data_IF_857104544184
#
_entry.id   IF_857104544184
#
_cell.length_a   1.000
_cell.length_b   1.000
_cell.length_c   1.000
_cell.angle_alpha   90.00
_cell.angle_beta   90.00
_cell.angle_gamma   90.00
#
_symmetry.space_group_name_H-M   'P 1'
#
loop_
_entity.id
_entity.type
_entity.pdbx_description
1 polymer ?
#
# COMPACT_ATOMS: atom_id res chain seq x y z
N UNK A 1 15.76 25.69 3.07
CA UNK A 1 16.10 25.09 1.38
C UNK A 1 17.20 24.45 1.33
N UNK A 2 18.37 25.04 1.51
CA UNK A 2 19.88 24.32 1.65
C UNK A 2 19.87 23.18 2.07
N UNK A 3 19.25 22.77 2.41
CA UNK A 3 19.74 21.18 3.18
C UNK A 3 19.14 20.05 1.84
N UNK A 4 17.89 20.76 1.03
CA UNK A 4 17.20 19.70 -0.06
C UNK A 4 18.38 19.42 -0.96
N UNK A 5 18.86 21.06 -1.26
CA UNK A 5 19.66 21.22 -2.84
C UNK A 5 20.65 20.34 -1.93
N UNK A 6 21.16 20.43 -1.49
CA UNK A 6 22.23 19.15 -0.58
C UNK A 6 22.24 18.00 -0.88
N UNK A 7 21.09 17.45 -0.77
CA UNK A 7 20.49 16.01 -1.18
C UNK A 7 20.92 15.39 -2.70
N UNK A 8 20.10 16.41 -3.75
CA UNK A 8 20.35 16.46 -5.39
C UNK A 8 21.85 16.42 -5.51
N UNK A 9 22.70 17.27 -4.83
CA UNK A 9 24.34 17.99 -5.12
C UNK A 9 25.28 16.62 -4.63
N UNK A 10 24.99 15.79 -3.33
CA UNK A 10 25.86 14.84 -2.90
C UNK A 10 25.69 13.33 -3.86
N UNK A 11 24.26 13.46 -4.12
CA UNK A 11 23.87 12.06 -5.21
C UNK A 11 24.40 11.83 -6.95
N UNK A 12 24.22 13.66 -7.22
CA UNK A 12 25.12 13.82 -8.46
C UNK A 12 25.69 12.89 -9.32
N UNK A 13 26.93 12.40 -8.48
CA UNK A 13 28.07 11.50 -9.75
C UNK A 13 27.14 10.53 -9.74
N UNK A 14 26.34 9.90 -9.74
CA UNK A 14 25.96 8.54 -10.30
C UNK A 14 24.30 8.50 -10.61
N UNK A 15 23.44 9.82 -11.10
CA UNK A 15 22.06 9.90 -10.91
C UNK A 15 21.50 10.69 -11.49
N UNK A 16 20.75 9.79 -12.99
CA UNK A 16 20.18 10.71 -14.07
C UNK A 16 19.15 11.72 -13.64
N UNK A 17 19.33 13.40 -14.01
CA UNK A 17 18.10 14.36 -14.23
C UNK A 17 17.20 14.38 -14.96
N UNK A 18 15.93 14.29 -14.30
CA UNK A 18 14.96 14.98 -15.41
C UNK A 18 14.97 16.29 -15.80
N UNK A 19 15.18 17.01 -16.85
CA UNK A 19 15.10 17.79 -17.32
C UNK A 19 13.56 18.80 -17.93
N UNK A 20 12.65 17.71 -18.62
CA UNK A 20 11.41 17.70 -19.29
C UNK A 20 10.58 18.53 -18.17
N UNK A 21 10.24 19.55 -17.80
CA UNK A 21 8.97 19.72 -17.19
C UNK A 21 7.81 18.97 -17.49
N UNK A 22 7.22 18.33 -18.56
CA UNK A 22 6.25 17.56 -19.09
C UNK A 22 6.29 16.24 -18.08
N UNK A 23 7.51 16.15 -18.34
CA UNK A 23 8.20 14.22 -17.53
C UNK A 23 8.05 14.25 -15.88
N UNK A 24 8.79 15.73 -15.14
CA UNK A 24 8.33 15.86 -14.35
C UNK A 24 6.67 16.34 -13.83
N UNK A 25 5.93 16.37 -14.20
CA UNK A 25 4.26 16.82 -14.22
C UNK A 25 3.67 15.45 -14.40
N UNK A 26 4.30 14.56 -15.10
CA UNK A 26 3.16 13.11 -15.04
C UNK A 26 3.55 12.57 -14.52
N UNK A 27 1.79 12.42 -14.10
CA UNK A 27 1.40 11.69 -12.68
C UNK A 27 1.73 12.32 -11.63
N UNK A 28 1.56 13.92 -11.53
CA UNK A 28 2.08 14.41 -10.44
C UNK A 28 0.58 14.20 -9.47
N UNK A 29 0.74 14.36 -8.42
CA UNK A 29 -0.41 14.25 -7.28
C UNK A 29 -0.48 15.19 -6.30
N UNK A 30 -1.66 16.09 -7.32
CA UNK A 30 -2.41 16.85 -6.65
C UNK A 30 -3.24 17.26 -5.06
N UNK A 31 -3.10 15.80 -4.86
CA UNK A 31 -3.68 15.98 -3.25
C UNK A 31 -2.72 16.00 -2.73
N UNK A 32 -1.42 15.50 -2.87
CA UNK A 32 0.29 15.89 -1.95
C UNK A 32 0.69 17.19 -2.05
N UNK A 33 0.78 17.49 -3.93
CA UNK A 33 1.12 18.68 -3.67
C UNK A 33 0.35 19.68 -4.51
N UNK A 34 -1.00 20.21 -3.69
CA UNK A 34 -1.82 21.26 -5.21
C UNK A 34 -1.11 22.20 -5.60
N UNK A 35 -1.64 22.75 -6.13
CA UNK A 35 -1.48 24.27 -7.02
C UNK A 35 -1.84 25.42 -5.58
N UNK A 36 -1.33 26.56 -6.04
CA UNK A 36 -0.90 27.93 -5.21
C UNK A 36 -2.00 28.96 -6.02
N UNK A 37 -2.61 29.16 -5.21
CA UNK A 37 -3.99 29.86 -5.70
C UNK A 37 -4.04 32.22 -5.83
N UNK A 38 -2.71 32.10 -4.53
CA UNK A 38 -2.62 32.96 -3.88
C UNK A 38 -3.13 33.59 -2.55
N UNK A 39 -3.77 32.34 -2.18
CA UNK A 39 -4.71 32.53 -0.41
C UNK A 39 -3.54 32.94 0.00
N UNK A 40 -4.50 34.16 1.34
CA UNK A 40 -3.18 34.85 2.14
C UNK A 40 -2.95 33.69 3.27
N UNK A 41 -4.35 32.47 3.54
CA UNK A 41 -4.12 31.81 4.63
C UNK A 41 -3.74 30.43 4.04
N UNK A 42 -2.69 30.65 3.22
CA UNK A 42 -2.08 29.19 2.12
C UNK A 42 -0.82 29.24 3.12
N UNK A 43 -0.02 28.17 3.98
CA UNK A 43 1.11 28.14 3.74
C UNK A 43 1.87 28.09 2.93
N UNK A 44 2.18 29.17 2.11
CA UNK A 44 3.20 29.14 1.34
C UNK A 44 4.68 28.48 1.19
N UNK A 45 5.65 28.79 2.29
CA UNK A 45 6.54 28.30 3.08
C UNK A 45 6.57 26.76 3.29
N UNK A 46 5.47 26.25 3.73
CA UNK A 46 5.14 24.88 3.74
C UNK A 46 5.38 24.57 2.07
N UNK A 47 4.20 24.58 1.58
CA UNK A 47 4.07 24.39 -0.13
C UNK A 47 5.31 24.05 -1.46
N UNK A 48 6.01 25.02 -0.48
CA UNK A 48 7.39 24.95 -1.28
C UNK A 48 8.54 24.27 -1.01
N UNK A 49 8.33 23.56 0.70
CA UNK A 49 9.22 23.11 0.89
C UNK A 49 8.65 21.61 0.24
N UNK A 50 7.19 21.08 0.08
CA UNK A 50 6.90 19.94 -0.17
C UNK A 50 6.45 19.98 -1.44
N UNK A 51 6.68 21.21 -2.50
CA UNK A 51 7.05 20.69 -3.86
C UNK A 51 8.86 20.96 -4.05
N UNK A 52 9.74 21.14 -3.32
CA UNK A 52 11.00 20.90 -3.64
C UNK A 52 11.03 19.39 -3.41
N UNK A 53 10.54 18.83 -1.80
CA UNK A 53 10.75 17.05 -1.74
C UNK A 53 10.30 16.55 -3.16
N UNK A 54 8.84 16.84 -3.48
CA UNK A 54 8.37 16.53 -4.76
C UNK A 54 9.01 16.49 -5.96
N UNK A 55 9.99 17.49 -6.27
CA UNK A 55 10.99 17.92 -7.32
C UNK A 55 12.01 16.91 -7.18
N UNK A 56 12.73 16.56 -5.98
CA UNK A 56 13.50 15.84 -5.68
C UNK A 56 13.50 14.63 -5.58
N UNK A 57 12.41 13.99 -4.82
CA UNK A 57 11.78 12.51 -5.46
C UNK A 57 11.54 12.16 -6.86
N UNK A 58 11.36 13.02 -7.70
CA UNK A 58 11.50 13.36 -8.81
C UNK A 58 12.21 12.99 -9.78
N UNK A 59 13.33 13.62 -9.60
CA UNK A 59 15.13 13.63 -9.63
C UNK A 59 14.98 14.37 -10.66
N UNK A 60 14.13 15.77 -10.55
CA UNK A 60 13.87 16.92 -11.55
C UNK A 60 15.25 17.84 -11.48
N UNK A 61 15.97 17.90 -12.19
CA UNK A 61 16.99 18.87 -12.77
C UNK A 61 16.56 20.47 -11.90
N UNK A 62 17.77 21.16 -10.74
CA UNK A 62 17.23 22.01 -10.31
C UNK A 62 16.86 23.32 -11.58
N UNK A 63 17.48 23.15 -12.60
CA UNK A 63 17.35 24.62 -13.39
C UNK A 63 15.65 24.52 -13.77
N UNK A 64 15.16 23.36 -13.74
CA UNK A 64 13.78 23.68 -13.83
C UNK A 64 12.67 23.77 -12.93
N UNK A 65 13.19 23.26 -12.01
CA UNK A 65 12.29 23.51 -10.52
C UNK A 65 11.27 24.73 -10.84
N UNK A 66 11.75 26.25 -10.79
CA UNK A 66 10.85 27.27 -11.24
C UNK A 66 10.02 26.81 -12.05
N UNK A 67 10.54 25.99 -13.41
CA UNK A 67 9.57 26.09 -14.18
C UNK A 67 8.17 25.28 -14.32
N UNK A 68 8.21 24.24 -13.24
CA UNK A 68 7.89 23.42 -12.69
C UNK A 68 6.95 23.96 -11.41
N UNK A 69 7.14 25.05 -10.57
CA UNK A 69 6.61 26.02 -9.76
C UNK A 69 5.47 26.59 -10.62
N UNK A 70 5.81 27.41 -11.75
CA UNK A 70 5.10 28.34 -12.52
C UNK A 70 3.77 27.39 -12.69
N UNK A 71 4.07 26.52 -13.01
CA UNK A 71 2.85 25.43 -14.09
C UNK A 71 1.95 25.28 -12.67
N UNK A 72 2.50 25.02 -11.15
CA UNK A 72 1.51 24.99 -9.70
C UNK A 72 1.20 26.15 -9.34
N UNK A 73 1.14 27.50 -10.38
CA UNK A 73 0.34 28.38 -9.96
C UNK A 73 -0.95 28.86 -10.24
N UNK A 74 -1.77 29.26 -9.72
CA UNK A 74 -2.92 29.28 -10.48
C UNK A 74 -3.51 30.53 -10.11
N UNK A 75 -5.17 30.52 -9.94
CA UNK A 75 -6.06 32.24 -9.67
C UNK A 75 -5.52 32.92 -9.32
N UNK A 76 -5.37 33.93 -8.31
CA UNK A 76 -5.05 35.31 -8.25
C UNK A 76 -3.19 35.30 -8.35
N UNK A 77 -2.69 34.42 -7.96
CA UNK A 77 -1.27 34.26 -7.76
C UNK A 77 -0.88 34.28 -9.42
N UNK A 78 -1.26 33.17 -10.19
CA UNK A 78 -1.20 33.09 -11.48
C UNK A 78 -1.35 34.63 -12.48
N UNK A 79 -1.96 35.32 -12.04
CA UNK A 79 -2.76 37.24 -12.61
C UNK A 79 -1.07 37.56 -12.78
N UNK A 80 -0.44 37.59 -11.42
CA UNK A 80 0.46 37.94 -10.52
C UNK A 80 1.85 37.69 -11.16
N UNK A 81 2.11 36.50 -11.69
CA UNK A 81 2.84 35.51 -12.40
C UNK A 81 3.18 36.41 -13.41
N UNK A 82 1.99 36.47 -14.52
CA UNK A 82 1.15 37.36 -15.43
C UNK A 82 2.36 38.30 -16.18
N UNK A 83 2.31 39.30 -14.87
CA UNK A 83 2.53 40.33 -15.00
C UNK A 83 4.17 40.44 -14.27
N UNK A 84 4.96 39.36 -14.03
CA UNK A 84 6.28 39.93 -13.77
C UNK A 84 6.97 38.65 -14.96
N UNK A 85 6.49 38.18 -15.90
CA UNK A 85 7.06 37.23 -16.98
C UNK A 85 7.19 38.05 -18.22
N UNK A 86 8.74 38.16 -18.10
CA UNK A 86 9.32 39.10 -19.33
C UNK A 86 9.63 40.21 -19.04
N UNK A 87 9.17 40.61 -17.65
CA UNK A 87 9.49 41.88 -16.17
C UNK A 87 11.56 41.55 -15.87
N UNK A 88 11.84 42.46 -15.78
CA UNK A 88 13.42 42.34 -14.65
C UNK A 88 13.05 41.88 -13.44
N UNK A 89 11.95 41.38 -12.89
CA UNK A 89 10.91 40.95 -11.68
C UNK A 89 10.77 39.37 -12.36
N UNK A 90 10.89 39.22 -12.88
CA UNK A 90 11.10 37.71 -13.45
C UNK A 90 11.95 36.55 -12.64
N UNK A 91 11.13 35.79 -12.09
CA UNK A 91 11.83 34.29 -11.05
C UNK A 91 12.70 33.77 -12.50
N UNK A 92 13.76 33.77 -12.78
CA UNK A 92 14.64 32.55 -13.31
C UNK A 92 15.14 31.58 -12.24
N UNK A 93 15.34 31.52 -11.41
CA UNK A 93 15.68 30.47 -10.63
C UNK A 93 14.85 29.76 -9.77
N UNK A 94 15.40 28.44 -9.39
CA UNK A 94 14.46 28.15 -7.67
C UNK A 94 14.01 29.18 -6.72
N UNK A 95 15.33 29.74 -6.28
CA UNK A 95 15.83 30.97 -5.50
C UNK A 95 14.25 32.11 -5.84
N UNK A 96 14.86 32.56 -6.57
CA UNK A 96 14.39 33.98 -7.34
C UNK A 96 12.58 33.33 -7.16
N UNK A 97 12.52 32.18 -7.46
CA UNK A 97 11.21 31.96 -7.68
C UNK A 97 10.45 31.96 -6.01
N UNK A 98 11.17 31.18 -4.91
CA UNK A 98 10.43 31.26 -3.87
C UNK A 98 10.42 32.13 -3.04
N UNK A 99 11.45 33.50 -3.15
CA UNK A 99 11.16 34.85 -2.56
C UNK A 99 10.10 35.67 -3.54
N UNK A 100 9.82 35.43 -4.86
CA UNK A 100 8.74 35.73 -5.21
C UNK A 100 7.21 35.30 -4.44
N UNK A 101 7.17 34.06 -4.42
CA UNK A 101 5.95 32.91 -4.03
C UNK A 101 6.12 33.60 -2.88
N UNK A 102 6.89 34.13 -2.23
CA UNK A 102 7.01 34.05 -0.52
C UNK A 102 6.60 35.48 -0.32
N UNK A 103 6.46 36.64 -1.37
CA UNK A 103 6.21 38.00 -1.42
C UNK A 103 4.52 38.41 -1.55
N UNK A 104 4.11 37.03 -1.99
CA UNK A 104 2.38 36.96 -2.10
C UNK A 104 1.84 36.81 -0.71
N UNK A 105 2.46 36.17 -0.24
CA UNK A 105 2.06 36.26 1.33
C UNK A 105 2.20 37.14 2.25
N UNK A 106 1.49 37.81 2.81
CA UNK A 106 1.53 39.26 3.33
C UNK A 106 1.05 38.97 4.86
N UNK A 107 1.15 37.75 5.06
CA UNK A 107 0.71 37.67 6.57
C UNK A 107 1.65 37.33 7.27
N UNK A 108 1.86 37.39 8.70
CA UNK A 108 2.56 36.81 9.54
C UNK A 108 3.06 34.90 9.55
N UNK A 109 4.30 34.44 8.83
CA UNK A 109 4.24 32.78 9.81
C UNK A 109 3.86 32.74 10.89
N UNK A 110 3.84 33.69 11.79
CA UNK A 110 3.67 33.05 12.76
C UNK A 110 1.85 32.71 13.10
N UNK A 111 1.36 33.60 12.36
CA UNK A 111 -0.30 33.95 12.42
C UNK A 111 -0.61 33.13 11.61
N UNK A 112 0.05 32.37 10.05
CA UNK A 112 -0.30 31.27 9.10
C UNK A 112 -0.38 30.03 10.30
N UNK A 113 0.90 29.48 10.62
CA UNK A 113 1.17 28.86 11.60
C UNK A 113 0.28 27.91 12.69
N UNK A 114 -0.30 29.51 13.77
CA UNK A 114 -1.24 29.20 14.38
C UNK A 114 -2.74 28.54 14.16
N UNK A 115 -3.34 29.51 12.58
CA UNK A 115 -3.78 29.14 12.31
C UNK A 115 -4.02 27.94 11.83
N UNK A 116 -3.37 27.23 11.36
CA UNK A 116 -3.05 25.61 11.03
C UNK A 116 -3.10 24.99 11.45
N UNK A 117 -2.53 24.88 12.64
CA UNK A 117 -2.64 24.85 14.35
C UNK A 117 -4.18 24.22 14.70
N UNK A 118 -4.78 25.27 14.72
CA UNK A 118 -6.10 25.58 14.92
C UNK A 118 -6.80 24.50 14.32
N UNK A 119 -7.01 24.57 12.67
CA UNK A 119 -7.94 23.45 12.03
C UNK A 119 -7.39 22.30 12.36
N UNK A 120 -5.93 22.21 12.47
CA UNK A 120 -5.94 20.83 13.04
C UNK A 120 -6.64 20.23 13.82
N UNK A 121 -6.69 21.14 15.25
CA UNK A 121 -7.19 20.70 16.27
C UNK A 121 -9.07 20.83 16.28
N UNK A 122 -9.56 21.54 15.66
CA UNK A 122 -11.01 21.81 14.74
C UNK A 122 -10.77 20.21 14.36
N UNK A 123 -10.33 19.65 13.71
CA UNK A 123 -10.42 18.87 12.86
C UNK A 123 -10.38 17.04 13.80
N UNK A 124 -10.01 17.72 14.85
CA UNK A 124 -9.42 16.79 15.92
C UNK A 124 -10.77 16.48 17.00
N UNK A 125 -11.57 17.59 16.99
CA UNK A 125 -12.65 18.01 17.84
C UNK A 125 -13.86 17.10 17.12
N UNK A 126 -13.76 17.00 15.61
CA UNK A 126 -14.67 16.31 15.17
C UNK A 126 -14.47 15.13 14.74
N UNK A 127 -13.55 14.34 14.93
CA UNK A 127 -12.39 13.40 14.72
C UNK A 127 -13.28 12.22 15.70
N UNK A 128 -14.62 11.56 15.88
CA UNK A 128 -14.49 10.08 16.50
C UNK A 128 -15.30 9.31 15.77
N UNK A 129 -14.97 8.32 16.52
CA UNK A 129 -15.55 6.55 15.88
C UNK A 129 -17.22 6.70 15.63
N UNK A 130 -17.35 6.38 14.73
CA UNK A 130 -18.60 6.68 14.19
C UNK A 130 -19.62 5.69 14.64
N UNK A 131 -20.83 5.21 15.38
CA UNK A 131 -21.57 4.42 15.57
C UNK A 131 -21.54 2.91 15.13
N UNK A 132 -21.26 2.84 13.86
CA UNK A 132 -21.15 1.56 12.78
C UNK A 132 -19.76 1.57 12.70
N UNK A 133 -18.95 2.52 12.28
CA UNK A 133 -17.37 2.21 12.29
C UNK A 133 -16.59 2.17 13.17
N UNK A 134 -15.93 0.34 11.75
CA UNK A 134 -14.89 -0.37 12.67
C UNK A 134 -13.64 0.55 13.48
N UNK A 135 -12.60 -0.11 14.20
CA UNK A 135 -11.97 0.32 14.66
C UNK A 135 -10.74 0.84 13.38
N UNK A 136 -10.26 -0.28 12.49
CA UNK A 136 -10.17 0.14 11.26
C UNK A 136 -10.24 1.25 10.01
N UNK A 137 -11.46 1.49 9.74
CA UNK A 137 -11.63 2.92 9.63
C UNK A 137 -11.70 3.69 10.12
N UNK A 138 -11.78 3.87 11.26
CA UNK A 138 -11.81 4.89 12.31
C UNK A 138 -10.05 5.02 12.38
N UNK A 139 -9.13 4.20 12.50
CA UNK A 139 -7.81 4.37 12.91
C UNK A 139 -7.34 4.98 11.12
N UNK A 140 -8.04 4.37 10.18
CA UNK A 140 -7.25 5.16 8.82
C UNK A 140 -7.46 6.05 8.96
N UNK A 141 -8.52 6.94 9.51
CA UNK A 141 -9.27 8.49 9.35
C UNK A 141 -8.36 8.99 10.53
N UNK A 142 -8.05 8.25 11.39
CA UNK A 142 -7.06 8.87 12.89
C UNK A 142 -5.68 9.45 12.02
N UNK A 143 -4.91 7.99 11.05
CA UNK A 143 -3.45 8.42 10.90
C UNK A 143 -3.79 9.25 10.13
N UNK A 144 -4.73 9.87 9.04
CA UNK A 144 -4.56 10.94 8.09
C UNK A 144 -4.82 12.35 8.94
N UNK A 145 -5.69 12.03 10.52
CA UNK A 145 -5.58 13.69 10.77
C UNK A 145 -3.91 13.37 11.43
N UNK A 146 -3.67 12.45 12.13
CA UNK A 146 -2.21 12.00 12.36
C UNK A 146 -0.76 13.03 11.56
N UNK A 147 -0.78 12.28 10.44
CA UNK A 147 -0.18 13.06 9.49
C UNK A 147 -0.19 14.42 9.25
N UNK A 148 -1.74 14.85 8.98
CA UNK A 148 -2.04 16.35 8.88
C UNK A 148 -1.46 17.17 10.06
N UNK A 149 -1.27 16.67 11.37
CA UNK A 149 -1.44 17.51 12.67
C UNK A 149 0.74 16.79 12.67
N UNK A 150 1.38 16.37 12.34
CA UNK A 150 2.62 15.86 12.35
C UNK A 150 3.32 17.26 11.14
N UNK A 151 2.73 17.03 9.87
CA UNK A 151 2.84 18.17 8.61
C UNK A 151 2.52 19.15 9.82
N UNK A 152 1.67 19.70 10.34
CA UNK A 152 1.33 21.54 10.91
C UNK A 152 2.09 21.91 12.25
N UNK A 153 2.98 20.79 12.60
CA UNK A 153 3.67 20.62 14.23
C UNK A 153 3.13 20.66 15.18
N UNK A 154 1.79 20.09 14.74
CA UNK A 154 0.87 20.14 16.12
C UNK A 154 1.44 18.83 17.42
N UNK A 155 1.97 19.40 18.26
CA UNK A 155 2.20 18.28 19.05
C UNK A 155 0.72 18.20 20.22
N UNK A 156 1.33 16.63 20.20
CA UNK A 156 -0.28 15.34 20.62
C UNK A 156 0.56 14.22 20.96
N UNK A 157 -0.19 13.82 21.94
CA UNK A 157 -0.35 12.06 22.62
C UNK A 157 -0.79 11.23 22.14
N UNK A 158 -0.75 11.17 20.80
CA UNK A 158 -1.29 9.27 19.56
C UNK A 158 -1.85 9.07 20.98
N UNK A 159 -1.75 8.11 21.64
CA UNK A 159 -2.27 7.00 22.63
C UNK A 159 -3.69 7.91 22.97
N UNK A 160 -3.38 8.58 24.01
CA UNK A 160 -4.61 9.12 24.72
C UNK A 160 -5.41 9.71 23.38
N UNK A 161 -4.94 10.34 22.44
CA UNK A 161 -5.70 11.36 21.62
C UNK A 161 -6.89 9.97 20.65
N UNK A 162 -5.98 8.73 20.36
CA UNK A 162 -6.55 7.70 19.84
C UNK A 162 -8.10 7.33 20.96
N UNK A 163 -7.57 6.55 22.04
CA UNK A 163 -8.30 5.97 22.98
C UNK A 163 -9.32 6.95 23.01
N UNK A 164 -9.04 7.96 23.23
CA UNK A 164 -10.34 8.85 23.90
C UNK A 164 -11.35 9.07 22.71
N UNK A 165 -10.96 9.17 21.15
CA UNK A 165 -12.07 9.41 20.18
C UNK A 165 -12.67 8.09 19.90
N UNK A 166 -11.94 6.61 20.61
CA UNK A 166 -13.18 5.45 20.43
C UNK A 166 -14.15 5.48 20.79
N UNK A 167 -15.30 4.65 20.22
CA UNK A 167 -16.21 4.34 20.97
C UNK A 167 -16.61 4.15 22.67
N UNK A 168 -17.15 4.80 23.09
CA UNK A 168 -17.28 4.51 24.79
C UNK A 168 -17.56 3.26 25.50
N UNK A 169 -17.93 2.07 24.71
CA UNK A 169 -17.46 0.63 25.42
C UNK A 169 -16.04 0.22 25.27
N UNK A 170 -15.31 0.54 23.78
CA UNK A 170 -14.04 0.16 23.19
C UNK A 170 -13.22 1.05 24.11
N UNK A 171 -12.96 2.49 24.40
CA UNK A 171 -12.33 3.34 25.33
C UNK A 171 -12.41 2.99 26.63
N UNK A 172 -13.34 2.31 27.23
CA UNK A 172 -13.24 2.31 28.85
C UNK A 172 -12.58 0.61 28.70
N UNK A 173 -12.52 -0.46 27.61
CA UNK A 173 -11.92 -1.22 28.13
C UNK A 173 -10.44 -1.02 27.59
N UNK A 174 -10.14 -0.56 26.33
CA UNK A 174 -8.97 0.00 26.42
C UNK A 174 -8.18 0.68 27.55
N UNK A 175 -8.48 1.89 27.79
CA UNK A 175 -8.22 3.00 28.79
C UNK A 175 -7.95 1.33 30.36
N UNK A 176 -8.65 0.14 30.56
CA UNK A 176 -8.35 -0.36 31.24
C UNK A 176 -7.20 -1.18 30.95
N UNK A 177 -6.79 -1.75 30.02
CA UNK A 177 -6.27 -2.29 29.57
C UNK A 177 -4.61 -1.69 29.91
N UNK A 178 -4.44 -0.17 29.15
CA UNK A 178 -3.93 0.23 29.72
C UNK A 178 -3.12 0.85 30.87
N UNK A 179 -4.45 1.19 31.77
CA UNK A 179 -3.68 0.91 33.31
C UNK A 179 -3.37 0.17 33.59
N UNK A 180 -3.49 -1.60 33.47
CA UNK A 180 -3.18 -2.80 33.75
C UNK A 180 -1.66 -2.50 33.33
N UNK A 181 -1.41 -2.41 32.65
CA UNK A 181 0.02 -2.50 32.11
C UNK A 181 0.89 -1.49 32.51
N UNK A 182 0.34 -0.42 32.55
CA UNK A 182 0.96 0.43 33.12
C UNK A 182 1.48 0.40 34.82
N UNK A 183 0.72 -0.22 35.76
CA UNK A 183 0.56 -0.79 36.98
C UNK A 183 2.22 -1.53 36.64
N UNK A 184 2.11 -2.40 35.94
CA UNK A 184 3.34 -3.99 35.74
C UNK A 184 4.02 -2.95 35.45
N UNK A 185 4.26 -1.77 34.80
CA UNK A 185 5.92 -1.00 34.39
C UNK A 185 6.02 -1.02 33.61
N UNK A 186 5.26 -1.67 32.18
CA UNK A 186 5.37 -1.86 31.09
C UNK A 186 4.21 -1.18 29.99
N UNK A 187 5.04 0.03 29.83
CA UNK A 187 3.44 1.07 29.30
C UNK A 187 3.21 0.43 27.75
N UNK A 188 2.33 0.87 27.43
CA UNK A 188 2.05 -0.02 26.30
C UNK A 188 2.15 1.29 25.02
N UNK A 189 2.71 0.98 24.17
CA UNK A 189 2.97 1.73 22.83
C UNK A 189 2.02 1.80 22.65
N UNK A 190 2.07 3.08 21.26
CA UNK A 190 0.61 3.21 20.38
C UNK A 190 0.41 2.06 19.79
N UNK A 191 1.36 1.56 18.85
CA UNK A 191 0.89 0.10 18.07
C UNK A 191 0.05 -0.94 19.09
N UNK A 192 0.29 -0.78 20.04
CA UNK A 192 -0.14 -2.19 21.07
C UNK A 192 -1.73 -1.48 21.60
N UNK A 193 -1.65 -0.55 21.45
CA UNK A 193 -3.16 0.35 21.74
C UNK A 193 -4.03 -0.04 20.93
N UNK A 194 -3.61 0.43 19.85
CA UNK A 194 -4.53 -0.04 18.42
C UNK A 194 -4.73 -1.51 18.35
N UNK A 195 -3.66 -3.00 18.33
CA UNK A 195 -3.42 -3.69 18.45
C UNK A 195 -4.99 -4.50 19.17
N UNK A 196 -4.68 -3.87 20.33
CA UNK A 196 -5.55 -4.24 21.46
C UNK A 196 -6.81 -3.90 20.97
N UNK A 197 -6.98 -2.46 20.39
CA UNK A 197 -8.26 -1.87 20.40
C UNK A 197 -9.11 -2.89 18.80
N UNK A 198 -8.17 -3.25 18.40
CA UNK A 198 -8.82 -4.14 16.70
C UNK A 198 -9.28 -5.64 17.39
N UNK A 199 -8.41 -5.78 18.09
CA UNK A 199 -8.90 -7.62 18.74
C UNK A 199 -10.05 -7.64 19.63
N UNK A 200 -10.30 -6.32 20.31
CA UNK A 200 -11.02 -6.13 20.99
C UNK A 200 -12.84 -5.75 19.85
N UNK A 201 -12.65 -5.49 19.17
CA UNK A 201 -13.91 -4.50 18.08
C UNK A 201 -13.67 -5.74 17.46
N UNK A 202 -13.20 -6.67 16.98
CA UNK A 202 -13.02 -8.39 16.51
C UNK A 202 -13.95 -9.31 17.69
N UNK A 203 -13.58 -8.98 18.70
CA UNK A 203 -14.43 -9.80 19.61
C UNK A 203 -15.82 -9.83 19.46
N UNK A 204 -16.11 -8.32 19.43
CA UNK A 204 -17.46 -8.11 19.89
C UNK A 204 -18.36 -8.50 18.57
N UNK A 205 -17.78 -8.59 17.28
CA UNK A 205 -18.09 -9.22 16.06
C UNK A 205 -18.07 -10.70 15.94
N UNK A 206 -17.56 -11.20 16.81
CA UNK A 206 -17.00 -12.93 16.86
C UNK A 206 -18.23 -13.22 17.97
N UNK A 207 -18.79 -12.61 18.75
CA UNK A 207 -19.27 -13.16 19.94
C UNK A 207 -21.00 -13.59 18.67
N UNK A 208 -21.11 -13.75 17.74
CA UNK A 208 -22.25 -14.44 17.12
C UNK A 208 -22.12 -15.62 16.95
N UNK A 209 -20.65 -15.65 16.72
CA UNK A 209 -20.72 -17.71 16.44
C UNK A 209 -19.52 -18.41 17.00
N UNK A 210 -20.12 -18.69 18.14
CA UNK A 210 -19.50 -20.37 18.34
C UNK A 210 -18.09 -20.66 18.48
N UNK A 211 -17.82 -20.53 19.42
CA UNK A 211 -16.31 -21.85 19.78
C UNK A 211 -16.53 -22.87 19.53
N UNK A 212 -14.81 -23.58 18.78
CA UNK A 212 -14.41 -24.86 18.94
C UNK A 212 -12.59 -24.63 19.06
N UNK A 213 -12.01 -25.93 19.42
CA UNK A 213 -11.02 -25.81 20.46
C UNK A 213 -9.64 -26.11 19.60
N UNK A 214 -8.88 -26.05 20.48
CA UNK A 214 -6.80 -26.11 20.59
C UNK A 214 -6.97 -27.80 19.79
N UNK A 215 -5.67 -27.81 19.13
CA UNK A 215 -5.08 -29.03 19.72
C UNK A 215 -3.14 -29.00 18.51
N UNK A 216 -2.35 -29.81 19.60
CA UNK A 216 -1.05 -29.03 18.80
C UNK A 216 -0.38 -30.16 17.85
N UNK A 217 0.72 -29.87 17.71
CA UNK A 217 1.94 -31.11 16.73
C UNK A 217 3.06 -30.38 16.37
N UNK A 218 4.26 -29.89 17.09
CA UNK A 218 5.60 -30.93 16.82
C UNK A 218 6.20 -30.08 15.34
N UNK A 219 7.26 -29.55 15.42
CA UNK A 219 8.63 -29.00 14.59
C UNK A 219 9.44 -30.73 14.49
N UNK A 220 10.08 -30.74 13.63
CA UNK A 220 11.31 -31.55 13.03
C UNK A 220 12.37 -29.97 13.06
N UNK A 221 13.70 -30.39 13.29
CA UNK A 221 14.78 -29.28 12.81
C UNK A 221 15.81 -30.29 12.24
N UNK A 222 16.34 -29.71 11.20
CA UNK A 222 17.82 -29.97 10.64
C UNK A 222 18.50 -28.66 10.64
N UNK A 223 19.79 -28.87 10.63
CA UNK A 223 21.39 -28.04 10.84
C UNK A 223 22.39 -28.77 9.66
N UNK A 224 23.34 -27.92 9.25
CA UNK A 224 23.62 -27.72 8.19
C UNK A 224 24.85 -28.55 7.55
N UNK A 225 24.80 -27.94 5.86
CA UNK A 225 26.51 -28.46 5.18
C UNK A 225 26.04 -27.81 3.84
N UNK A 226 27.04 -27.64 3.17
CA UNK A 226 28.18 -27.00 2.57
C UNK A 226 28.66 -26.25 1.66
N UNK A 227 30.29 -25.56 1.91
CA UNK A 227 30.24 -24.70 0.46
C UNK A 227 31.36 -25.63 -0.33
N UNK A 228 30.87 -24.85 -1.87
CA UNK A 228 31.17 -25.54 -2.91
C UNK A 228 31.90 -24.15 -3.38
N UNK A 229 33.41 -24.16 -3.38
CA UNK A 229 34.05 -22.86 -4.24
C UNK A 229 33.89 -23.17 -6.00
N UNK A 230 33.22 -22.41 -6.49
CA UNK A 230 33.94 -21.97 -7.93
C UNK A 230 34.66 -20.51 -8.16
N UNK A 231 36.14 -20.75 -9.07
CA UNK A 231 37.13 -20.16 -9.37
C UNK A 231 36.55 -19.11 -9.83
N UNK A 232 36.95 -18.09 -9.86
CA UNK A 232 37.28 -16.67 -10.11
C UNK A 232 37.23 -16.54 -12.13
N UNK A 233 36.61 -15.94 -12.64
CA UNK A 233 36.67 -15.35 -13.80
C UNK A 233 36.23 -14.03 -14.01
N UNK A 234 36.67 -13.12 -14.77
CA UNK A 234 37.07 -11.75 -15.00
C UNK A 234 35.86 -11.26 -14.72
N UNK A 235 35.62 -10.19 -13.99
CA UNK A 235 34.35 -9.31 -13.94
C UNK A 235 33.78 -8.91 -15.55
N UNK A 236 32.17 -9.39 -15.75
CA UNK A 236 31.80 -8.84 -16.89
C UNK A 236 31.56 -7.02 -16.22
N UNK A 237 31.77 -5.87 -16.81
CA UNK A 237 31.20 -4.56 -16.14
C UNK A 237 29.97 -4.74 -15.92
N UNK A 238 29.16 -5.36 -15.05
CA UNK A 238 27.57 -5.18 -14.83
C UNK A 238 26.88 -3.59 -14.87
N UNK A 239 26.33 -3.47 -16.06
CA UNK A 239 26.04 -2.03 -16.49
C UNK A 239 24.71 -2.26 -15.85
N UNK A 240 25.01 -1.68 -14.74
CA UNK A 240 23.42 -1.31 -14.23
C UNK A 240 22.56 0.15 -14.57
N UNK A 241 20.94 0.25 -14.95
CA UNK A 241 20.20 1.36 -14.54
C UNK A 241 20.50 1.65 -13.81
N UNK A 242 20.42 3.42 -14.18
CA UNK A 242 20.55 4.73 -13.06
C UNK A 242 19.23 5.19 -13.01
N UNK A 243 18.87 5.36 -14.41
CA UNK A 243 17.57 5.70 -14.40
C UNK A 243 16.25 5.54 -13.85
N UNK A 244 15.79 6.25 -12.76
CA UNK A 244 14.42 5.73 -11.94
C UNK A 244 13.40 5.69 -12.90
N UNK A 245 13.18 6.56 -14.03
CA UNK A 245 11.89 6.73 -15.12
C UNK A 245 12.40 5.17 -16.01
N UNK A 246 13.21 4.72 -16.39
CA UNK A 246 13.24 3.50 -17.16
C UNK A 246 13.25 2.36 -16.62
N UNK A 247 13.66 2.16 -14.95
CA UNK A 247 12.78 1.18 -14.43
C UNK A 247 11.63 1.22 -14.27
N UNK A 248 10.96 2.37 -13.67
CA UNK A 248 9.49 2.48 -13.82
C UNK A 248 8.52 1.98 -15.23
N UNK A 249 9.68 2.47 -16.14
CA UNK A 249 9.19 1.98 -17.63
C UNK A 249 8.08 0.78 -17.83
N UNK A 250 6.90 0.75 -18.08
CA UNK A 250 6.03 -0.12 -18.11
C UNK A 250 6.10 -1.34 -16.75
N UNK A 251 6.30 -0.77 -15.65
CA UNK A 251 6.53 -0.79 -13.73
C UNK A 251 4.90 -2.39 -13.80
N UNK A 252 5.41 -3.24 -13.22
CA UNK A 252 4.06 -4.21 -13.07
C UNK A 252 3.17 -3.72 -11.69
N UNK A 253 2.31 -2.84 -12.06
CA UNK A 253 1.37 -2.29 -11.11
C UNK A 253 0.78 -3.24 -10.23
N UNK A 254 0.61 -4.16 -11.03
CA UNK A 254 -0.14 -5.70 -10.67
C UNK A 254 0.74 -6.36 -9.47
N UNK A 255 1.68 -6.33 -9.68
CA UNK A 255 2.77 -7.28 -8.98
C UNK A 255 3.43 -6.52 -7.71
N UNK A 256 3.58 -5.11 -7.93
CA UNK A 256 4.10 -4.75 -7.04
C UNK A 256 3.68 -3.45 -7.19
N UNK A 257 2.17 -2.78 -6.29
CA UNK A 257 1.13 -1.89 -6.65
C UNK A 257 2.22 -0.59 -6.25
N UNK A 258 1.71 0.71 -5.74
CA UNK A 258 1.89 1.48 -5.19
C UNK A 258 1.84 1.45 -3.61
N UNK A 259 2.39 2.54 -2.73
CA UNK A 259 2.07 1.82 -1.19
C UNK A 259 1.50 3.61 -0.91
N UNK A 260 0.28 3.23 -0.22
CA UNK A 260 -0.47 4.39 0.09
C UNK A 260 -0.27 4.39 1.74
N UNK A 261 0.01 3.99 2.69
CA UNK A 261 0.31 3.80 4.10
C UNK A 261 -0.97 3.35 4.88
N UNK A 262 -1.88 2.81 3.85
CA UNK A 262 -2.91 1.66 4.38
C UNK A 262 -2.34 0.59 5.70
N UNK A 263 -2.81 0.73 6.88
CA UNK A 263 -2.66 -0.29 7.85
C UNK A 263 -2.67 -1.95 7.83
N UNK A 264 -3.45 -1.97 6.99
CA UNK A 264 -3.65 -3.44 5.99
C UNK A 264 -2.38 -3.97 5.20
N UNK A 265 -2.10 -2.92 4.67
CA UNK A 265 -0.71 -3.10 3.88
C UNK A 265 0.57 -4.17 4.32
N UNK A 266 0.76 -4.91 3.93
CA UNK A 266 1.87 -5.89 4.07
C UNK A 266 2.94 -4.84 3.24
N UNK A 267 3.77 -4.17 4.31
CA UNK A 267 4.75 -3.91 3.72
C UNK A 267 6.26 -4.44 3.42
N UNK A 268 6.31 -5.25 4.59
CA UNK A 268 7.74 -6.44 4.36
C UNK A 268 7.40 -7.27 2.82
N UNK A 269 6.27 -7.51 2.81
CA UNK A 269 6.14 -8.14 1.22
C UNK A 269 6.51 -7.28 0.53
N UNK A 270 5.64 -6.24 0.33
CA UNK A 270 6.01 -4.85 -0.55
C UNK A 270 7.42 -4.73 -1.15
N UNK A 271 8.35 -4.11 -0.05
CA UNK A 271 9.48 -4.07 0.11
C UNK A 271 10.08 -5.15 -0.38
N UNK A 272 9.89 -6.54 -0.44
CA UNK A 272 10.44 -7.93 -1.06
C UNK A 272 10.57 -7.96 -2.28
N UNK A 273 9.12 -7.80 -2.79
CA UNK A 273 8.70 -7.58 -4.10
C UNK A 273 9.23 -6.62 -4.70
N UNK A 274 9.28 -5.55 -4.20
CA UNK A 274 10.40 -4.73 -5.01
C UNK A 274 11.88 -4.51 -4.88
N UNK A 275 12.34 -5.15 -4.04
CA UNK A 275 13.42 -5.30 -4.21
C UNK A 275 14.03 -6.35 -5.69
N UNK A 276 13.14 -7.58 -5.34
CA UNK A 276 13.23 -8.66 -6.55
C UNK A 276 12.97 -8.06 -7.79
N UNK A 277 12.03 -7.24 -7.66
CA UNK A 277 11.77 -6.22 -9.34
C UNK A 277 12.71 -5.25 -9.60
N UNK A 278 13.33 -4.48 -8.75
CA UNK A 278 14.19 -4.01 -9.18
C UNK A 278 15.80 -4.23 -9.30
N UNK A 279 16.31 -5.99 -9.34
CA UNK A 279 17.31 -6.87 -9.57
C UNK A 279 17.51 -7.31 -10.66
N UNK A 280 15.58 -7.68 -10.88
CA UNK A 280 15.30 -8.52 -12.14
C UNK A 280 15.31 -7.32 -13.37
N UNK A 281 15.10 -6.01 -13.07
CA UNK A 281 15.71 -5.01 -13.78
C UNK A 281 17.10 -4.28 -13.63
N UNK A 282 18.17 -4.76 -13.25
CA UNK A 282 19.10 -4.50 -13.01
C UNK A 282 19.68 -3.30 -12.63
N UNK A 283 18.22 -2.65 -11.56
CA UNK A 283 18.82 -0.75 -11.09
C UNK A 283 20.04 -1.24 -10.20
N UNK A 284 20.69 0.34 -10.22
CA UNK A 284 21.82 0.63 -9.28
C UNK A 284 21.20 0.22 -7.93
N UNK A 285 21.73 -0.43 -7.01
CA UNK A 285 21.33 -0.64 -5.17
C UNK A 285 21.22 0.67 -4.77
N UNK A 286 22.00 2.08 -5.35
CA UNK A 286 22.10 3.32 -4.36
C UNK A 286 20.68 4.14 -4.99
N UNK A 287 19.89 3.69 -5.80
CA UNK A 287 19.00 4.17 -6.35
C UNK A 287 17.77 3.73 -6.00
N UNK A 288 17.78 2.80 -5.58
CA UNK A 288 16.60 1.60 -4.92
C UNK A 288 15.77 2.28 -4.16
N UNK A 289 15.91 3.50 -3.12
CA UNK A 289 15.27 3.94 -2.47
C UNK A 289 14.48 4.82 -3.14
N UNK A 290 14.94 5.71 -4.24
CA UNK A 290 14.73 6.86 -5.06
C UNK A 290 13.29 5.63 -5.62
N UNK A 291 13.27 4.73 -6.36
CA UNK A 291 12.49 4.26 -7.01
C UNK A 291 11.08 3.73 -5.94
N UNK A 292 11.82 3.54 -4.51
CA UNK A 292 10.38 3.01 -3.58
C UNK A 292 9.98 4.49 -3.22
N UNK A 293 10.69 5.44 -3.51
CA UNK A 293 9.84 6.61 -2.99
C UNK A 293 8.59 7.09 -4.41
N UNK A 294 8.95 6.77 -5.58
CA UNK A 294 8.30 7.07 -6.44
C UNK A 294 6.82 6.16 -6.64
N UNK A 295 7.18 4.99 -6.04
CA UNK A 295 5.96 4.06 -5.67
C UNK A 295 5.67 4.25 -4.48
N UNK A 296 5.37 5.70 -3.90
CA UNK A 296 4.82 6.05 -2.68
C UNK A 296 3.56 7.19 -3.01
N UNK A 297 2.69 6.76 -2.39
CA UNK A 297 1.25 7.90 -2.57
C UNK A 297 0.70 8.29 -1.52
N UNK A 298 -0.07 9.04 -1.63
CA UNK A 298 -1.16 9.36 -0.21
C UNK A 298 -0.46 9.39 0.75
N UNK A 299 -1.11 8.69 2.03
CA UNK A 299 -1.04 9.20 3.35
C UNK A 299 0.62 8.72 3.30
N UNK A 300 1.00 7.40 3.18
CA UNK A 300 2.79 7.58 3.47
C UNK A 300 3.32 8.78 2.52
N UNK A 301 3.15 9.19 1.62
CA UNK A 301 4.19 10.06 0.67
C UNK A 301 3.91 11.98 1.53
N UNK A 302 3.07 11.84 2.67
CA UNK A 302 3.03 12.69 3.35
C UNK A 302 3.86 12.63 4.66
N UNK A 303 4.03 11.38 5.11
CA UNK A 303 4.63 10.90 6.31
C UNK A 303 6.02 10.80 5.92
N UNK A 304 6.91 10.29 4.40
CA UNK A 304 7.54 10.50 3.83
C UNK A 304 8.02 11.67 3.62
N UNK A 305 7.41 12.95 3.45
CA UNK A 305 7.42 14.28 3.40
C UNK A 305 8.30 14.56 4.40
N UNK A 306 7.47 14.51 5.95
CA UNK A 306 8.43 14.30 7.24
C UNK A 306 9.10 13.88 7.45
N UNK A 307 9.54 12.37 6.90
CA UNK A 307 10.64 11.93 7.68
C UNK A 307 11.80 12.64 6.43
N UNK A 308 11.43 13.12 5.24
CA UNK A 308 12.92 14.18 4.53
C UNK A 308 12.74 15.32 4.76
N UNK A 309 12.65 15.91 5.85
CA UNK A 309 12.48 17.11 6.57
C UNK A 309 13.13 16.85 8.01
N UNK A 310 13.70 15.90 8.96
CA UNK A 310 14.28 15.07 9.58
C UNK A 310 15.55 14.67 9.92
N UNK A 311 16.76 15.58 10.96
CA UNK A 311 17.70 15.16 10.69
C UNK A 311 18.56 14.04 10.03
N UNK A 312 17.63 13.05 10.03
CA UNK A 312 18.09 12.05 9.44
C UNK A 312 17.04 11.14 8.68
N UNK A 313 17.24 12.08 7.21
CA UNK A 313 16.45 11.66 6.23
C UNK A 313 16.62 10.03 5.84
N UNK A 314 15.77 9.45 4.89
CA UNK A 314 15.88 8.05 4.08
C UNK A 314 16.77 8.24 3.15
N UNK A 315 17.90 7.86 2.90
CA UNK A 315 18.46 8.14 1.73
C UNK A 315 19.49 6.78 1.43
N UNK A 316 18.75 5.66 1.44
CA UNK A 316 19.53 4.37 1.11
C UNK A 316 18.41 3.56 1.14
N UNK A 317 18.78 2.34 0.52
CA UNK A 317 17.73 1.06 0.86
C UNK A 317 17.45 0.58 2.35
N UNK A 318 18.40 0.92 2.83
CA UNK A 318 18.48 0.31 4.45
C UNK A 318 17.34 1.11 5.26
N UNK A 319 17.51 2.61 5.00
CA UNK A 319 17.28 3.43 5.46
C UNK A 319 15.53 3.55 5.41
N UNK A 320 15.17 4.17 4.22
CA UNK A 320 14.21 3.65 3.14
C UNK A 320 13.26 2.10 3.98
N UNK A 321 13.84 1.05 4.15
CA UNK A 321 13.29 -0.02 4.15
C UNK A 321 12.70 0.19 5.90
N UNK A 322 13.57 0.79 6.85
CA UNK A 322 13.01 0.67 8.23
C UNK A 322 12.37 2.11 8.19
N UNK A 323 11.86 2.78 7.37
CA UNK A 323 11.17 4.16 7.59
C UNK A 323 9.85 3.44 7.00
N UNK A 324 9.55 2.52 6.26
CA UNK A 324 8.79 2.11 5.47
C UNK A 324 7.68 0.73 6.36
N UNK A 325 8.66 -0.09 6.92
CA UNK A 325 8.55 -0.76 8.36
C UNK A 325 7.76 -0.02 9.45
N UNK A 326 8.46 1.30 9.66
CA UNK A 326 8.17 1.55 10.68
C UNK A 326 6.57 2.71 10.80
N UNK A 327 6.43 2.65 8.99
CA UNK A 327 5.01 3.35 8.95
C UNK A 327 3.79 2.45 8.88
N UNK A 328 3.83 0.74 9.32
CA UNK A 328 3.25 -0.22 9.36
C UNK A 328 3.37 -0.63 10.51
N UNK A 329 2.48 -0.32 11.81
CA UNK A 329 3.18 -0.49 12.90
C UNK A 329 2.28 -2.09 13.51
N UNK A 330 1.80 -2.64 12.88
CA UNK A 330 1.00 -3.65 13.05
C UNK A 330 1.94 -5.18 13.23
N UNK A 331 1.88 -5.68 14.26
CA UNK A 331 2.58 -7.22 13.91
C UNK A 331 2.49 -7.42 12.49
N UNK A 332 3.25 -8.55 12.24
CA UNK A 332 3.09 -9.78 10.96
C UNK A 332 1.51 -10.48 10.96
N UNK A 333 1.16 -11.00 11.95
CA UNK A 333 0.40 -11.71 12.39
C UNK A 333 -0.83 -11.15 12.32
N UNK A 334 -1.30 -9.81 13.17
CA UNK A 334 -2.61 -9.25 12.89
C UNK A 334 -2.61 -8.45 11.14
N UNK A 335 -1.61 -8.12 10.45
CA UNK A 335 -2.13 -7.95 9.22
C UNK A 335 -2.56 -9.15 8.14
N UNK A 336 -1.48 -10.11 8.77
CA UNK A 336 -1.58 -11.66 7.92
C UNK A 336 -3.19 -11.88 8.58
N UNK A 337 -3.91 -12.15 9.41
CA UNK A 337 -4.86 -12.31 10.00
C UNK A 337 -6.12 -11.78 9.21
N UNK A 338 -5.87 -10.13 9.02
CA UNK A 338 -6.58 -9.28 8.30
C UNK A 338 -6.51 -9.60 7.17
N UNK A 339 -5.88 -9.88 6.38
CA UNK A 339 -5.99 -10.09 5.01
C UNK A 339 -6.36 -11.94 4.79
N UNK A 340 -6.16 -12.53 5.28
CA UNK A 340 -6.80 -14.18 5.76
C UNK A 340 -8.52 -13.99 5.84
N UNK A 341 -9.10 -12.59 6.54
CA UNK A 341 -10.29 -12.47 6.90
C UNK A 341 -11.06 -11.23 5.40
N UNK A 342 -9.72 -10.81 4.77
CA UNK A 342 -10.63 -10.31 3.39
C UNK A 342 -10.70 -11.64 2.34
N UNK A 343 -9.67 -12.43 2.59
CA UNK A 343 -10.04 -13.49 1.33
C UNK A 343 -10.97 -14.35 1.83
N UNK A 344 -11.06 -14.59 2.85
CA UNK A 344 -12.14 -15.16 3.75
C UNK A 344 -14.10 -14.32 2.66
N UNK A 345 -13.93 -13.45 3.29
CA UNK A 345 -15.09 -12.53 3.02
C UNK A 345 -15.16 -12.64 1.21
N UNK A 346 -13.91 -12.43 0.74
CA UNK A 346 -14.11 -12.48 -1.07
C UNK A 346 -14.43 -14.08 -1.30
N UNK A 347 -13.98 -15.07 -0.46
CA UNK A 347 -14.51 -16.66 -0.99
C UNK A 347 -15.94 -16.54 -0.54
N UNK A 348 -16.48 -15.46 0.17
CA UNK A 348 -18.05 -16.27 0.42
C UNK A 348 -19.01 -15.80 -0.94
N UNK A 349 -18.04 -13.91 -1.43
CA UNK A 349 -18.96 -13.46 -2.64
C UNK A 349 -18.48 -14.19 -3.52
N UNK A 350 -17.54 -15.18 -3.84
CA UNK A 350 -17.15 -15.93 -4.80
C UNK A 350 -18.45 -17.03 -5.72
N UNK A 351 -19.06 -16.23 -6.22
CA UNK A 351 -20.42 -17.18 -6.95
C UNK A 351 -19.99 -16.84 -8.55
N UNK A 352 -20.57 -18.43 -9.12
CA UNK A 352 -20.67 -18.03 -10.30
C UNK A 352 -22.22 -17.35 -10.96
N UNK A 353 -21.93 -16.42 -11.76
CA UNK A 353 -23.63 -15.88 -11.85
C UNK A 353 -24.32 -17.02 -12.91
N UNK A 354 -25.35 -16.82 -13.01
CA UNK A 354 -26.66 -17.65 -13.56
C UNK A 354 -25.92 -17.79 -14.80
N UNK A 355 -25.45 -16.11 -15.85
CA UNK A 355 -25.51 -16.55 -17.39
C UNK A 355 -24.02 -16.48 -17.72
N UNK A 356 -23.29 -17.06 -16.46
CA UNK A 356 -21.89 -17.00 -16.73
C UNK A 356 -21.54 -18.41 -16.95
N UNK A 357 -20.47 -18.33 -18.24
CA UNK A 357 -19.42 -19.26 -18.80
C UNK A 357 -18.49 -19.75 -17.94
N UNK A 358 -18.74 -21.13 -17.39
CA UNK A 358 -17.72 -22.12 -16.45
C UNK A 358 -16.51 -21.76 -16.82
N UNK A 359 -15.58 -21.31 -18.13
CA UNK A 359 -14.50 -20.61 -18.30
C UNK A 359 -14.27 -19.30 -17.93
N UNK A 360 -15.12 -18.12 -18.37
CA UNK A 360 -15.26 -17.31 -17.45
C UNK A 360 -15.24 -17.07 -15.92
N UNK A 361 -15.81 -18.17 -15.64
CA UNK A 361 -15.73 -18.10 -13.95
C UNK A 361 -14.64 -18.47 -13.45
N UNK A 362 -14.19 -19.29 -14.25
CA UNK A 362 -13.15 -20.57 -13.92
C UNK A 362 -11.36 -18.79 -13.96
N UNK A 363 -11.66 -18.25 -14.95
CA UNK A 363 -10.54 -17.13 -14.51
C UNK A 363 -10.76 -16.03 -13.49
N UNK A 364 -11.81 -15.97 -13.24
CA UNK A 364 -12.17 -14.83 -11.71
C UNK A 364 -11.82 -16.04 -10.70
N UNK A 365 -12.24 -17.48 -10.44
CA UNK A 365 -11.49 -18.24 -9.44
C UNK A 365 -10.20 -18.08 -9.64
N UNK A 366 -9.41 -18.32 -10.65
CA UNK A 366 -7.89 -17.92 -10.66
C UNK A 366 -7.22 -17.05 -9.70
N UNK A 367 -7.75 -16.06 -10.32
CA UNK A 367 -7.88 -14.64 -9.67
C UNK A 367 -8.25 -14.73 -8.02
N UNK A 368 -9.05 -15.03 -7.87
CA UNK A 368 -9.39 -15.18 -6.14
C UNK A 368 -8.30 -16.35 -5.77
N UNK A 369 -7.79 -17.42 -6.16
CA UNK A 369 -6.61 -18.61 -5.85
C UNK A 369 -5.62 -18.20 -5.58
N UNK A 370 -5.38 -16.91 -6.70
CA UNK A 370 -3.73 -16.44 -6.47
C UNK A 370 -3.51 -15.20 -5.27
N UNK A 371 -4.55 -14.65 -5.17
CA UNK A 371 -5.23 -13.85 -3.89
C UNK A 371 -5.54 -14.98 -2.63
N UNK A 372 -5.63 -15.81 -2.73
CA UNK A 372 -5.83 -16.91 -1.72
C UNK A 372 -4.37 -16.96 -1.34
N UNK A 373 -3.83 -17.85 -1.99
CA UNK A 373 -2.47 -18.49 -2.12
C UNK A 373 -1.35 -17.49 -2.02
N UNK A 374 -1.81 -15.77 -2.01
CA UNK A 374 -0.58 -15.00 -1.74
C UNK A 374 -0.89 -14.51 -0.37
N UNK A 375 -1.91 -14.68 0.42
CA UNK A 375 -2.32 -14.29 1.64
C UNK A 375 -2.32 -15.63 2.83
N UNK A 376 -1.63 -17.18 2.13
CA UNK A 376 -1.23 -18.22 3.04
C UNK A 376 -2.58 -18.42 3.23
N UNK A 377 -4.33 -18.77 2.47
CA UNK A 377 -5.32 -18.57 3.26
C UNK A 377 -5.52 -20.33 2.72
N UNK A 378 -6.39 -20.75 3.48
CA UNK A 378 -6.05 -22.16 3.94
C UNK A 378 -7.30 -22.40 3.31
N UNK A 379 -7.66 -22.96 2.08
CA UNK A 379 -8.84 -23.87 1.28
C UNK A 379 -8.17 -24.93 0.76
N UNK A 380 -9.73 -25.63 0.50
CA UNK A 380 -9.34 -26.67 -0.49
C UNK A 380 -9.80 -26.27 -2.05
N UNK A 381 -9.19 -26.30 -3.30
CA UNK A 381 -9.39 -25.60 -4.10
C UNK A 381 -10.02 -26.10 -5.21
N UNK A 382 -10.69 -27.69 -5.11
CA UNK A 382 -11.96 -28.30 -5.49
C UNK A 382 -13.00 -27.92 -4.85
N UNK A 383 -13.21 -28.44 -3.36
CA UNK A 383 -14.36 -27.89 -2.78
C UNK A 383 -14.77 -26.02 -2.98
N UNK A 384 -13.71 -25.58 -2.50
CA UNK A 384 -14.35 -24.10 -2.76
C UNK A 384 -14.87 -23.77 -4.28
N UNK A 385 -14.40 -24.08 -5.39
CA UNK A 385 -14.49 -23.96 -6.60
C UNK A 385 -15.89 -24.96 -6.96
N UNK A 386 -16.08 -26.17 -6.54
CA UNK A 386 -17.54 -26.97 -6.44
C UNK A 386 -18.67 -26.42 -5.79
N UNK A 387 -18.69 -25.26 -4.67
CA UNK A 387 -19.13 -24.78 -3.56
C UNK A 387 -19.82 -23.44 -4.84
N UNK A 388 -19.02 -22.73 -5.18
CA UNK A 388 -18.67 -21.18 -5.74
C UNK A 388 -19.90 -21.86 -7.37
N UNK A 389 -19.53 -22.95 -8.01
CA UNK A 389 -20.53 -23.02 -9.62
C UNK A 389 -22.24 -22.53 -9.15
N UNK A 390 -22.61 -22.44 -10.27
CA UNK A 390 -24.34 -21.81 -9.99
C UNK A 390 -25.22 -23.08 -9.87
N UNK A 391 -26.42 -23.14 -10.10
CA UNK A 391 -27.35 -24.36 -9.67
C UNK A 391 -27.04 -25.32 -10.67
N UNK A 392 -27.03 -24.40 -11.83
CA UNK A 392 -26.84 -25.06 -13.62
C UNK A 392 -25.90 -26.05 -13.36
N UNK A 393 -24.72 -25.91 -12.71
CA UNK A 393 -23.66 -26.56 -12.84
C UNK A 393 -23.32 -27.58 -11.53
N UNK A 394 -23.50 -26.69 -10.85
CA UNK A 394 -22.85 -27.57 -9.14
C UNK A 394 -23.74 -28.78 -8.76
N UNK A 395 -24.94 -29.45 -9.41
CA UNK A 395 -25.51 -30.65 -9.05
C UNK A 395 -24.80 -31.66 -9.64
N UNK A 396 -24.12 -31.37 -11.10
CA UNK A 396 -23.60 -32.41 -11.86
C UNK A 396 -22.23 -33.01 -12.03
N UNK A 397 -21.84 -31.46 -11.08
CA UNK A 397 -20.24 -31.80 -11.29
C UNK A 397 -20.05 -32.33 -9.78
N UNK A 398 -20.94 -31.78 -8.77
CA UNK A 398 -20.88 -32.51 -7.13
C UNK A 398 -21.40 -34.24 -7.50
N UNK A 399 -22.19 -34.30 -8.15
CA UNK A 399 -22.28 -35.99 -8.50
C UNK A 399 -21.17 -36.63 -9.13
N UNK A 400 -20.44 -36.07 -9.82
CA UNK A 400 -19.55 -36.46 -10.72
C UNK A 400 -18.47 -36.59 -9.62
N UNK A 401 -18.01 -35.99 -8.95
CA UNK A 401 -16.80 -35.71 -7.69
C UNK A 401 -17.37 -36.83 -6.84
N UNK A 402 -18.41 -36.81 -6.25
CA UNK A 402 -18.78 -37.92 -5.19
C UNK A 402 -19.24 -39.61 -5.63
N UNK A 403 -19.16 -39.72 -7.20
CA UNK A 403 -19.16 -41.16 -8.09
C UNK A 403 -17.49 -41.61 -8.35
N UNK A 404 -16.87 -40.41 -8.33
CA UNK A 404 -15.43 -40.72 -8.85
C UNK A 404 -14.66 -40.96 -7.19
N UNK A 405 -15.30 -40.64 -6.13
CA UNK A 405 -15.13 -41.03 -4.81
C UNK A 405 -15.40 -42.18 -4.18
N UNK A 406 -16.41 -42.52 -4.62
CA UNK A 406 -16.77 -44.13 -4.28
C UNK A 406 -16.61 -44.94 -5.07
N UNK A 407 -15.93 -44.58 -6.01
CA UNK A 407 -15.02 -45.63 -7.15
C UNK A 407 -13.80 -45.73 -7.08
N UNK A 408 -12.98 -44.75 -5.37
CA UNK A 408 -11.75 -45.32 -5.45
C UNK A 408 -10.64 -44.69 -6.17
N UNK A 409 -11.47 -43.60 -6.89
CA UNK A 409 -10.39 -42.26 -8.19
C UNK A 409 -10.74 -41.35 -7.76
N UNK A 410 -10.68 -40.62 -6.60
CA UNK A 410 -11.07 -38.92 -6.11
C UNK A 410 -10.51 -37.76 -8.05
N UNK A 411 -11.31 -37.41 -8.31
CA UNK A 411 -11.13 -36.40 -9.13
C UNK A 411 -9.95 -35.30 -8.58
N UNK A 412 -9.09 -35.18 -9.63
CA UNK A 412 -7.86 -33.98 -9.73
C UNK A 412 -8.83 -32.70 -9.89
N UNK A 413 -8.42 -31.46 -9.23
CA UNK A 413 -9.03 -30.10 -9.25
C UNK A 413 -9.20 -29.65 -10.76
N UNK A 414 -7.80 -30.28 -11.96
CA UNK A 414 -8.04 -30.13 -13.24
C UNK A 414 -9.38 -30.77 -14.23
N UNK A 415 -9.47 -32.14 -13.28
CA UNK A 415 -10.28 -32.82 -13.87
C UNK A 415 -11.48 -32.34 -13.72
N UNK A 416 -11.84 -31.66 -12.53
CA UNK A 416 -12.88 -31.51 -12.38
C UNK A 416 -13.70 -29.60 -13.08
N UNK A 417 -12.25 -28.81 -13.02
CA UNK A 417 -12.10 -27.59 -14.12
C UNK A 417 -12.89 -28.03 -15.80
N UNK A 418 -12.03 -29.19 -16.14
CA UNK A 418 -12.08 -29.51 -17.12
C UNK A 418 -13.59 -30.30 -17.92
N UNK A 419 -14.35 -30.82 -16.57
CA UNK A 419 -15.64 -31.53 -16.67
C UNK A 419 -16.61 -30.10 -16.67
N UNK A 420 -16.46 -28.73 -15.86
CA UNK A 420 -17.18 -27.88 -15.80
C UNK A 420 -17.15 -27.47 -16.88
N UNK A 421 -16.40 -26.99 -17.62
CA UNK A 421 -16.38 -26.34 -18.69
C UNK A 421 -16.29 -27.04 -20.00
N UNK A 422 -16.81 -28.31 -19.75
CA UNK A 422 -16.67 -28.80 -20.77
C UNK A 422 -18.45 -29.01 -20.92
N UNK A 423 -18.94 -28.91 -20.06
CA UNK A 423 -20.55 -28.28 -19.94
C UNK A 423 -21.14 -27.12 -20.46
N UNK A 424 -20.07 -26.28 -20.52
CA UNK A 424 -20.17 -25.10 -21.71
C UNK A 424 -20.73 -25.43 -23.33
N UNK A 425 -20.22 -26.49 -23.54
CA UNK A 425 -20.67 -26.90 -25.12
C UNK A 425 -21.49 -28.18 -25.25
N UNK A 426 -21.94 -28.40 -24.10
CA UNK A 426 -23.27 -29.66 -24.27
C UNK A 426 -24.61 -28.35 -24.03
N UNK A 427 -25.00 -28.76 -25.40
CA UNK A 427 -26.01 -28.34 -25.18
C UNK A 427 -27.17 -29.39 -24.37
N UNK A 428 -27.99 -29.12 -23.72
CA UNK A 428 -28.38 -30.09 -22.80
C UNK A 428 -29.70 -30.44 -23.91
N UNK A 429 -29.40 -31.75 -24.18
CA UNK A 429 -30.61 -32.59 -25.08
C UNK A 429 -31.03 -33.47 -23.80
N UNK A 430 -31.78 -33.95 -23.31
CA UNK A 430 -32.40 -34.76 -22.22
C UNK A 430 -32.15 -36.09 -22.63
N UNK A 431 -31.70 -36.87 -22.10
CA UNK A 431 -31.89 -38.21 -21.96
C UNK A 431 -30.55 -39.10 -22.87
N UNK A 432 -29.58 -39.71 -22.25
CA UNK A 432 -28.50 -40.94 -22.36
C UNK A 432 -27.88 -41.74 -23.21
N UNK A 433 -26.81 -41.70 -22.97
CA UNK A 433 -26.23 -43.16 -22.82
C UNK A 433 -24.66 -42.66 -23.51
N UNK A 434 -23.71 -43.58 -22.15
CA UNK A 434 -22.22 -43.85 -22.18
C UNK A 434 -22.16 -45.23 -23.03
N UNK A 435 -21.49 -45.30 -23.81
CA UNK A 435 -21.17 -46.57 -24.17
C UNK A 435 -20.15 -47.01 -23.16
N UNK A 436 -20.31 -48.80 -23.01
CA UNK A 436 -19.73 -49.06 -22.11
C UNK A 436 -17.59 -49.17 -22.54
N UNK A 437 -17.28 -49.39 -21.02
CA UNK A 437 -15.14 -49.83 -21.53
C UNK A 437 -15.51 -51.19 -22.56
N UNK A 438 -14.40 -50.39 -23.04
CA UNK A 438 -14.04 -51.94 -24.05
C UNK A 438 -12.97 -51.82 -23.34
N UNK A 439 -12.44 -53.15 -22.62
CA UNK A 439 -10.93 -53.98 -22.01
C UNK A 439 -10.21 -53.86 -23.27
N UNK A 440 -8.81 -53.14 -23.39
CA UNK A 440 -8.03 -53.79 -24.17
C UNK A 440 -7.34 -55.32 -23.45
N UNK A 441 -7.04 -56.33 -24.34
CA UNK A 441 -6.86 -57.55 -24.34
C UNK A 441 -5.60 -57.45 -25.23
N UNK A 442 -4.27 -57.14 -24.75
CA UNK A 442 -3.00 -57.79 -25.31
C UNK A 442 -3.54 -58.81 -26.63
N UNK A 443 -2.78 -58.43 -27.69
CA UNK A 443 -1.72 -59.26 -28.17
C UNK A 443 -0.74 -58.55 -29.16
#
# INVERSE_FOLDING_TARGET
MSRVIRYAETHAAHVYLERSVSSVLEHWSYQNCSKYDGNLTFDVRRWLKTLSIMLDIRQAHPDIWHLVGFCLIEGSARERLLLVIGSDDEPKNWDSFCKWTLSLNTLDPEVINAYNKRVVADDYEDLHQGKNETVEEFYTRFMKWQCKARYHGYEHDPETMFVNRLKKGLRRKISGLIAIENRRGTPMSFNIVVEAALDEDRAYGSTALIEIPASPHKFPRVSPMSEGSIRTASEPQEHFEKDVGRILNNWPYRDCPTYNGYITFDVQRWLRRLSVLLKIRQAHPDIWHLVGFRLIEGDALRSLGVALLSDNPPSNWASFSLWANRLNSLGPDVVNTFNQSLVHRSCRMLCQHENEKAQSFYQRFLVWKANADYHDYIYDPATTFVNALSERYRPSITHQVALAKEHGTPMSFAAIVHSTISMDFMVFSPVISWPPAREERFY
#
